data_IF_100259172580
#
_entry.id   IF_100259172580
#
_cell.length_a   1.000
_cell.length_b   1.000
_cell.length_c   1.000
_cell.angle_alpha   90.00
_cell.angle_beta   90.00
_cell.angle_gamma   90.00
#
_symmetry.space_group_name_H-M   'P 1'
#
loop_
_entity.id
_entity.type
_entity.pdbx_description
1 polymer ?
#
# COMPACT_ATOMS: atom_id res chain seq x y z
N UNK A 1 -15.29 14.30 -10.13
CA UNK A 1 -14.21 14.31 -10.43
C UNK A 1 -14.41 13.33 -11.54
N UNK A 2 -14.41 13.71 -12.85
CA UNK A 2 -14.44 12.97 -14.18
C UNK A 2 -13.80 12.22 -14.33
N UNK A 3 -13.65 10.58 -14.55
CA UNK A 3 -12.89 9.72 -14.46
C UNK A 3 -12.44 9.62 -16.25
N UNK A 4 -11.80 10.10 -16.94
CA UNK A 4 -11.21 10.52 -17.77
C UNK A 4 -11.34 9.42 -18.73
N UNK A 5 -11.82 9.32 -19.67
CA UNK A 5 -12.04 8.18 -20.61
C UNK A 5 -10.58 7.74 -21.05
N UNK A 6 -10.10 6.93 -20.63
CA UNK A 6 -8.49 6.21 -21.48
C UNK A 6 -8.57 6.20 -23.45
N UNK A 7 -9.18 6.75 -23.82
CA UNK A 7 -9.09 6.92 -25.36
C UNK A 7 -8.30 7.19 -25.60
N UNK A 8 -7.34 8.02 -24.97
CA UNK A 8 -5.80 8.78 -25.71
C UNK A 8 -5.00 8.67 -25.01
N UNK A 9 -4.38 7.03 -24.69
CA UNK A 9 -3.22 7.25 -24.08
C UNK A 9 -1.98 7.53 -24.72
N UNK A 10 -1.94 7.30 -26.35
CA UNK A 10 -1.33 8.06 -27.31
C UNK A 10 -1.16 9.33 -27.68
N UNK A 11 -1.35 9.81 -27.03
CA UNK A 11 -1.44 11.49 -27.55
C UNK A 11 -0.47 12.32 -26.29
N UNK A 12 0.23 11.77 -25.78
CA UNK A 12 1.01 12.90 -24.64
C UNK A 12 2.36 13.51 -25.19
N UNK A 13 2.76 14.51 -24.67
CA UNK A 13 4.01 14.55 -25.84
C UNK A 13 5.21 14.52 -24.70
N UNK A 14 4.92 14.20 -23.13
CA UNK A 14 5.40 13.82 -21.63
C UNK A 14 5.18 13.09 -21.19
N UNK A 15 6.20 12.25 -21.02
CA UNK A 15 5.88 11.39 -19.35
C UNK A 15 6.97 11.89 -18.56
N UNK A 16 6.21 11.76 -16.69
CA UNK A 16 7.23 12.47 -15.83
C UNK A 16 6.59 11.04 -14.87
N UNK A 17 8.30 10.92 -14.97
CA UNK A 17 8.11 9.81 -13.56
C UNK A 17 9.00 10.29 -12.63
N UNK A 18 8.24 10.01 -11.19
CA UNK A 18 8.20 10.46 -9.75
C UNK A 18 7.86 9.34 -8.82
N UNK A 19 8.75 9.58 -8.04
CA UNK A 19 8.05 9.05 -6.51
C UNK A 19 6.69 9.68 -6.04
N UNK A 20 5.49 8.85 -5.66
CA UNK A 20 4.51 9.34 -5.08
C UNK A 20 4.44 9.48 -3.65
N UNK A 21 4.00 10.64 -3.13
CA UNK A 21 3.76 10.90 -1.68
C UNK A 21 3.12 9.91 -0.97
N UNK A 22 2.70 10.21 -0.04
CA UNK A 22 1.54 9.83 0.77
C UNK A 22 0.18 9.79 0.74
N UNK A 23 0.32 11.89 0.80
CA UNK A 23 -0.95 11.63 0.72
C UNK A 23 -1.57 11.69 -1.27
N UNK A 24 -0.54 11.55 -2.21
CA UNK A 24 -0.83 10.81 -3.77
C UNK A 24 -1.32 9.14 -3.67
N UNK A 25 -0.66 8.51 -2.52
CA UNK A 25 -1.19 7.06 -2.53
C UNK A 25 -2.51 7.15 -1.60
N UNK A 26 -2.62 7.83 -0.54
CA UNK A 26 -4.14 7.55 -0.28
C UNK A 26 -4.91 8.33 -1.08
N UNK A 27 -5.28 9.50 -2.05
CA UNK A 27 -5.52 9.85 -2.70
C UNK A 27 -6.18 8.87 -4.09
N UNK A 28 -5.16 7.81 -4.08
CA UNK A 28 -5.58 7.16 -5.62
C UNK A 28 -5.96 5.98 -4.65
N UNK A 29 -6.38 5.84 -3.64
CA UNK A 29 -6.79 4.33 -2.64
C UNK A 29 -8.40 4.66 -2.77
N UNK A 30 -8.91 3.28 -3.41
CA UNK A 30 -10.16 2.92 -2.57
C UNK A 30 -10.31 2.39 -1.21
N UNK A 31 -9.25 2.07 -0.28
CA UNK A 31 -9.72 1.97 0.87
C UNK A 31 -8.11 2.05 1.93
N UNK A 32 -8.17 1.33 3.48
CA UNK A 32 -7.30 0.73 4.11
C UNK A 32 -7.49 -0.42 4.14
N UNK A 33 -6.25 -1.51 3.53
CA UNK A 33 -6.32 -3.48 4.06
C UNK A 33 -5.73 -2.64 5.36
N UNK A 34 -7.08 -3.56 6.18
CA UNK A 34 -6.25 -3.26 7.69
C UNK A 34 -5.74 -5.01 8.27
N UNK A 35 -6.53 -5.64 7.79
CA UNK A 35 -5.66 -7.64 8.19
C UNK A 35 -4.83 -8.37 6.47
N UNK A 36 -4.06 -8.89 7.38
CA UNK A 36 -3.70 -9.76 6.61
C UNK A 36 -4.11 -10.97 5.73
N UNK A 37 -5.25 -11.37 6.02
CA UNK A 37 -6.05 -12.27 5.72
C UNK A 37 -6.72 -12.10 3.91
N UNK A 38 -6.54 -12.69 3.19
CA UNK A 38 -6.47 -13.21 1.94
C UNK A 38 -8.42 -13.25 1.82
N UNK A 39 -8.22 -14.67 1.73
CA UNK A 39 -9.39 -15.10 1.81
C UNK A 39 -10.18 -16.26 2.73
N UNK A 40 -11.10 -16.10 3.23
CA UNK A 40 -11.38 -17.92 3.94
C UNK A 40 -11.33 -19.12 3.42
N UNK A 41 -10.72 -19.98 4.07
CA UNK A 41 -10.10 -21.04 3.96
C UNK A 41 -11.41 -21.81 3.72
N UNK A 42 -12.32 -21.73 4.22
CA UNK A 42 -13.80 -22.95 3.70
C UNK A 42 -14.38 -22.77 3.01
N UNK A 43 -14.75 -21.34 2.91
CA UNK A 43 -15.74 -20.48 1.82
C UNK A 43 -14.83 -19.95 0.47
N UNK A 44 -13.88 -19.79 0.48
CA UNK A 44 -12.99 -19.35 -0.25
C UNK A 44 -13.21 -17.96 -1.41
N UNK A 45 -13.82 -17.35 -0.13
CA UNK A 45 -14.61 -16.24 -0.05
C UNK A 45 -13.66 -14.80 0.23
N UNK A 46 -13.56 -13.89 -0.11
CA UNK A 46 -12.42 -12.61 0.30
C UNK A 46 -12.51 -12.55 1.57
N UNK A 47 -11.80 -12.34 2.39
CA UNK A 47 -12.02 -11.91 4.05
C UNK A 47 -12.30 -10.13 4.04
N UNK A 48 -13.45 -9.59 4.54
CA UNK A 48 -13.61 -8.47 4.91
C UNK A 48 -12.14 -7.77 5.38
N UNK A 49 -11.67 -6.48 4.80
CA UNK A 49 -10.78 -5.41 5.12
C UNK A 49 -9.30 -6.09 4.84
N UNK A 50 -9.52 -7.36 4.45
CA UNK A 50 -8.41 -8.16 4.15
C UNK A 50 -7.43 -7.68 2.68
N UNK A 51 -6.47 -8.14 2.04
CA UNK A 51 -6.35 -8.17 0.98
C UNK A 51 -6.43 -8.37 -0.07
N UNK A 52 -7.88 -8.88 -0.30
CA UNK A 52 -8.92 -8.81 -1.41
C UNK A 52 -10.21 -8.60 -1.26
N UNK A 53 -10.63 -8.09 -0.50
CA UNK A 53 -11.55 -7.23 -0.25
C UNK A 53 -12.48 -6.69 -1.11
N UNK A 54 -13.37 -7.19 -1.52
CA UNK A 54 -14.40 -6.63 -2.45
C UNK A 54 -14.68 -5.37 -2.42
N UNK A 55 -14.90 -4.53 -0.71
CA UNK A 55 -15.41 -3.33 -0.76
C UNK A 55 -14.50 -2.74 -1.35
N UNK A 56 -12.85 -2.48 -1.23
CA UNK A 56 -11.41 -2.05 -1.46
C UNK A 56 -11.55 -1.74 -3.50
N UNK A 57 -11.43 -3.53 -3.61
CA UNK A 57 -10.93 -3.75 -4.85
C UNK A 57 -11.91 -3.98 -5.80
N UNK A 58 -13.10 -3.90 -5.01
CA UNK A 58 -14.32 -4.08 -6.17
C UNK A 58 -15.13 -5.93 -6.25
N UNK A 59 -15.65 -5.74 -7.02
CA UNK A 59 -16.47 -7.59 -6.44
C UNK A 59 -15.48 -8.48 -7.16
N UNK A 60 -15.94 -9.48 -6.62
CA UNK A 60 -15.50 -10.92 -7.75
C UNK A 60 -16.34 -10.92 -8.87
N UNK A 61 -17.24 -11.23 -8.57
CA UNK A 61 -18.19 -11.19 -9.98
C UNK A 61 -18.92 -10.24 -10.46
N UNK A 62 -18.81 -10.87 -12.05
CA UNK A 62 -19.58 -9.11 -12.66
C UNK A 62 -20.99 -8.50 -12.11
N UNK A 63 -21.35 -7.82 -11.57
CA UNK A 63 -22.43 -6.77 -11.45
C UNK A 63 -23.10 -7.50 -9.91
N UNK A 64 -22.51 -8.08 -9.16
CA UNK A 64 -22.41 -8.90 -7.72
C UNK A 64 -22.10 -8.17 -6.66
N UNK A 65 -23.03 -7.85 -5.61
CA UNK A 65 -22.15 -7.55 -4.19
C UNK A 65 -21.76 -9.04 -3.59
N UNK A 66 -21.03 -8.52 -2.67
CA UNK A 66 -20.52 -9.92 -1.83
C UNK A 66 -21.85 -10.21 -1.28
N UNK A 67 -22.56 -9.92 -0.27
CA UNK A 67 -23.48 -10.69 -0.07
C UNK A 67 -24.72 -11.21 -0.72
N UNK A 68 -24.85 -10.51 -2.40
CA UNK A 68 -25.66 -11.85 -2.75
C UNK A 68 -26.86 -10.76 -3.18
N UNK A 69 -26.95 -9.49 -2.52
CA UNK A 69 -28.35 -8.73 -2.07
C UNK A 69 -28.58 -8.03 -3.41
N UNK A 70 -27.63 -7.82 -4.19
CA UNK A 70 -27.92 -6.81 -5.30
C UNK A 70 -27.31 -7.37 -6.02
N UNK A 71 -27.47 -8.46 -7.57
CA UNK A 71 -27.58 -8.96 -8.68
C UNK A 71 -27.96 -8.32 -9.91
N UNK A 72 -26.86 -8.67 -11.03
CA UNK A 72 -27.05 -8.19 -12.30
C UNK A 72 -26.89 -6.24 -12.76
N UNK A 73 -26.92 -6.32 -13.94
CA UNK A 73 -26.90 -5.30 -14.53
C UNK A 73 -27.77 -3.75 -14.19
N UNK A 74 -28.59 -4.36 -13.83
CA UNK A 74 -29.61 -3.35 -13.46
C UNK A 74 -29.23 -2.61 -12.46
N UNK A 75 -28.42 -2.99 -11.44
CA UNK A 75 -28.13 -2.88 -9.97
C UNK A 75 -26.87 -2.22 -10.51
N UNK A 76 -26.24 -1.51 -11.54
CA UNK A 76 -24.84 -1.18 -12.21
C UNK A 76 -24.60 0.67 -11.13
N UNK A 77 -23.61 0.33 -10.14
CA UNK A 77 -23.07 1.34 -10.16
C UNK A 77 -23.97 1.77 -8.38
N UNK A 78 -24.82 1.04 -7.91
CA UNK A 78 -25.36 1.02 -6.39
C UNK A 78 -24.28 0.50 -5.58
N UNK A 79 -23.88 1.07 -4.49
CA UNK A 79 -22.86 0.87 -3.21
C UNK A 79 -24.30 -0.20 -2.07
N UNK A 80 -24.20 -1.25 -1.95
CA UNK A 80 -24.56 -2.49 -1.38
C UNK A 80 -24.46 -1.42 0.00
N UNK A 81 -25.82 -1.59 0.82
CA UNK A 81 -25.78 -1.18 2.09
C UNK A 81 -25.56 -1.95 3.32
N UNK A 82 -25.79 -3.35 2.55
CA UNK A 82 -25.43 -4.42 4.06
C UNK A 82 -23.97 -4.69 3.67
N UNK A 83 -23.12 -5.03 2.80
CA UNK A 83 -21.31 -5.27 2.48
C UNK A 83 -20.98 -4.45 1.91
N UNK A 84 -21.27 -3.15 1.90
CA UNK A 84 -20.23 -1.88 1.03
C UNK A 84 -19.74 -2.20 0.04
N UNK A 85 -20.30 -3.06 -0.56
CA UNK A 85 -19.40 -3.35 -2.22
C UNK A 85 -20.15 -3.03 -3.62
N UNK A 86 -19.96 -2.07 -4.04
CA UNK A 86 -20.13 -0.88 -5.10
C UNK A 86 -20.72 -2.09 -6.68
N UNK A 87 -21.82 -2.61 -7.06
CA UNK A 87 -21.95 -3.24 -8.27
C UNK A 87 -21.53 -2.75 -9.57
N UNK A 88 -20.32 -3.40 -10.03
CA UNK A 88 -19.46 -3.10 -10.88
C UNK A 88 -19.36 -4.03 -11.67
N UNK A 89 -18.51 -3.99 -12.75
CA UNK A 89 -17.77 -5.43 -13.64
C UNK A 89 -16.63 -5.45 -12.68
N UNK A 90 -16.42 -6.68 -12.80
CA UNK A 90 -15.20 -7.55 -11.66
C UNK A 90 -13.97 -6.85 -12.29
N UNK A 91 -13.02 -6.28 -13.27
CA UNK A 91 -12.47 -5.87 -14.02
C UNK A 91 -11.77 -4.82 -13.67
N UNK A 92 -12.66 -4.01 -12.74
CA UNK A 92 -12.22 -2.69 -11.47
C UNK A 92 -11.25 -3.26 -10.75
N UNK A 93 -10.83 -4.45 -10.25
CA UNK A 93 -10.14 -5.13 -9.12
C UNK A 93 -8.44 -4.92 -10.07
N UNK A 94 -8.25 -4.78 -11.54
CA UNK A 94 -6.93 -4.59 -11.74
C UNK A 94 -6.61 -3.03 -11.62
N UNK A 95 -7.64 -2.26 -11.46
CA UNK A 95 -7.34 -0.62 -11.95
C UNK A 95 -7.22 -0.07 -10.44
N UNK A 96 -8.18 -0.69 -9.24
CA UNK A 96 -8.51 -0.05 -7.95
C UNK A 96 -7.19 -0.56 -7.29
N UNK A 97 -6.34 0.86 -6.73
CA UNK A 97 -5.43 0.55 -5.66
C UNK A 97 -6.35 0.49 -4.10
N UNK A 98 -5.54 -0.14 -3.26
CA UNK A 98 -6.05 0.45 -1.58
C UNK A 98 -4.31 0.42 -1.02
N UNK A 99 -4.36 1.32 0.13
CA UNK A 99 -3.18 1.29 0.83
C UNK A 99 -2.83 0.47 2.70
N UNK A 100 -2.03 0.50 2.91
CA UNK A 100 -1.89 0.02 4.19
C UNK A 100 -0.88 0.72 4.74
N UNK A 101 -1.26 1.06 6.19
CA UNK A 101 -1.28 2.13 7.21
C UNK A 101 0.38 1.72 7.96
N UNK A 102 1.41 2.06 7.48
CA UNK A 102 2.02 1.17 8.40
C UNK A 102 2.41 2.05 10.00
N UNK A 103 2.63 1.08 11.23
CA UNK A 103 2.87 1.78 12.68
C UNK A 103 3.86 2.67 12.63
N UNK A 104 5.03 2.74 11.63
CA UNK A 104 6.09 3.35 11.76
C UNK A 104 6.97 3.77 10.03
N UNK A 105 7.23 4.94 10.02
CA UNK A 105 7.80 5.72 9.22
C UNK A 105 8.83 3.61 8.61
N UNK A 106 8.98 4.07 7.32
CA UNK A 106 10.43 2.67 6.65
C UNK A 106 10.13 3.56 5.99
N UNK A 107 11.57 3.07 5.44
CA UNK A 107 13.30 3.37 4.59
C UNK A 107 12.69 3.21 3.31
N UNK A 108 13.10 3.88 2.34
CA UNK A 108 12.51 3.86 0.58
C UNK A 108 13.67 2.53 0.52
N UNK A 109 13.46 1.63 0.07
CA UNK A 109 14.49 0.17 -0.87
C UNK A 109 15.42 1.35 -1.76
N UNK A 110 14.93 1.99 -3.15
CA UNK A 110 15.90 2.66 -3.80
C UNK A 110 16.75 3.56 -2.95
N UNK A 111 16.79 4.18 -1.74
CA UNK A 111 17.88 5.31 -0.84
C UNK A 111 18.55 4.48 -0.35
N UNK A 112 18.18 2.99 0.19
CA UNK A 112 18.86 2.21 1.14
C UNK A 112 19.61 1.27 0.57
N UNK A 113 18.53 0.29 -0.18
CA UNK A 113 19.83 -1.14 -0.80
C UNK A 113 20.22 -0.68 -2.06
N UNK A 114 20.65 0.59 -2.87
CA UNK A 114 20.60 0.85 -4.01
C UNK A 114 22.56 0.82 -3.19
N UNK A 115 23.25 0.04 -4.66
CA UNK A 115 24.71 0.62 -4.41
C UNK A 115 25.73 1.54 -5.09
N UNK A 116 26.33 2.68 -4.74
CA UNK A 116 26.15 2.76 -2.95
C UNK A 116 24.95 3.31 -2.23
N UNK A 117 24.71 2.63 -0.99
CA UNK A 117 23.74 3.17 -0.75
C UNK A 117 23.72 4.58 -0.15
N UNK A 118 22.69 6.00 -0.69
CA UNK A 118 22.25 6.86 -0.64
C UNK A 118 21.94 7.70 0.90
N UNK A 119 21.91 6.63 1.30
CA UNK A 119 21.27 6.66 3.13
C UNK A 119 22.66 6.75 3.72
N UNK A 120 23.16 5.31 3.46
CA UNK A 120 24.33 5.21 3.92
C UNK A 120 25.81 5.95 3.92
N UNK A 121 25.67 6.62 2.39
CA UNK A 121 26.75 7.55 2.12
C UNK A 121 26.57 9.03 2.82
N UNK A 122 25.10 9.77 3.41
CA UNK A 122 24.38 10.84 4.06
C UNK A 122 25.58 11.01 5.53
N UNK A 123 24.50 9.22 5.95
CA UNK A 123 25.23 9.10 7.33
C UNK A 123 26.55 8.70 7.74
N UNK A 124 27.17 8.21 6.66
CA UNK A 124 28.81 7.85 7.01
C UNK A 124 28.71 6.87 7.88
N UNK A 125 27.49 5.67 7.27
CA UNK A 125 27.40 4.66 7.76
C UNK A 125 27.66 3.41 7.23
N UNK A 126 27.91 2.30 7.40
CA UNK A 126 28.24 0.98 6.55
C UNK A 126 26.84 0.30 6.35
N UNK A 127 26.22 -0.34 5.48
CA UNK A 127 24.93 -0.67 4.98
C UNK A 127 24.50 -1.57 6.04
N UNK A 128 25.86 -2.67 6.50
CA UNK A 128 25.11 -3.35 7.22
C UNK A 128 24.45 -2.93 8.65
N UNK A 129 25.23 -1.68 9.30
CA UNK A 129 25.20 -1.18 10.99
C UNK A 129 23.17 -0.47 10.32
N UNK A 130 22.92 0.22 9.06
CA UNK A 130 21.86 0.24 8.99
C UNK A 130 20.89 -0.46 8.94
N UNK A 131 21.08 -1.50 8.03
CA UNK A 131 20.08 -2.51 8.03
C UNK A 131 19.40 -3.16 9.46
N UNK A 132 20.50 -3.49 10.05
CA UNK A 132 20.13 -3.53 11.67
C UNK A 132 18.82 -2.42 12.59
N UNK A 133 19.35 -1.02 11.98
CA UNK A 133 18.44 -0.51 12.40
C UNK A 133 17.36 -0.29 11.78
N UNK A 134 17.33 -0.68 10.96
CA UNK A 134 15.93 -0.12 9.66
C UNK A 134 15.02 -1.70 10.11
N UNK A 135 15.31 -2.84 10.26
CA UNK A 135 15.11 -4.19 10.64
C UNK A 135 14.92 -4.47 12.41
N UNK A 136 15.11 -3.15 12.73
CA UNK A 136 14.70 -3.23 14.53
C UNK A 136 15.37 -4.40 15.51
N UNK A 137 16.76 -4.67 14.57
CA UNK A 137 17.37 -5.73 15.00
C UNK A 137 18.90 -4.84 15.93
N UNK A 138 18.77 -3.80 16.41
CA UNK A 138 19.54 -2.64 17.34
C UNK A 138 18.99 -1.69 17.55
N UNK A 139 19.79 -0.46 18.19
CA UNK A 139 20.02 0.51 18.25
C UNK A 139 20.84 1.34 18.20
N UNK A 140 21.11 2.80 17.40
CA UNK A 140 22.09 3.58 17.62
C UNK A 140 22.15 4.78 18.73
N UNK A 141 23.05 5.10 19.54
CA UNK A 141 23.31 6.16 20.43
C UNK A 141 22.92 7.70 19.32
N UNK A 142 22.56 8.03 20.07
CA UNK A 142 22.20 9.56 19.06
C UNK A 142 23.23 10.35 19.62
N UNK A 143 22.98 10.68 21.28
CA UNK A 143 23.52 11.19 22.15
C UNK A 143 23.95 10.27 23.45
N UNK A 144 25.52 10.18 23.64
CA UNK A 144 25.84 9.26 24.75
C UNK A 144 25.30 9.69 25.97
N UNK A 145 25.61 10.87 26.29
CA UNK A 145 25.31 11.85 27.24
C UNK A 145 26.52 11.64 28.53
N UNK A 146 25.88 11.32 29.92
CA UNK A 146 27.27 10.90 30.83
C UNK A 146 27.44 9.65 30.59
N UNK A 147 26.98 8.67 30.27
CA UNK A 147 27.47 7.19 29.99
C UNK A 147 28.89 6.92 28.85
N UNK A 148 29.42 5.62 29.31
CA UNK A 148 30.64 5.67 28.39
C UNK A 148 30.77 5.03 27.01
N UNK A 149 29.09 5.17 26.36
CA UNK A 149 28.92 5.20 25.11
C UNK A 149 29.60 6.19 23.90
N UNK A 150 30.13 5.68 23.10
CA UNK A 150 29.81 6.66 22.02
C UNK A 150 29.11 6.63 20.79
N UNK A 151 28.97 7.94 20.41
CA UNK A 151 28.11 8.51 19.40
C UNK A 151 28.24 7.50 18.21
N UNK A 152 27.21 7.64 17.38
CA UNK A 152 26.96 5.70 16.25
C UNK A 152 27.31 4.60 17.09
N UNK A 153 27.52 3.98 17.92
CA UNK A 153 27.54 2.95 18.57
C UNK A 153 26.22 2.29 18.33
N UNK A 154 26.39 1.13 17.68
CA UNK A 154 25.42 -0.35 17.56
C UNK A 154 25.32 -0.71 18.86
N UNK A 155 23.79 -0.70 19.22
CA UNK A 155 23.33 -1.62 20.32
C UNK A 155 22.52 -2.77 20.27
N UNK A 156 22.41 -3.90 20.49
CA UNK A 156 21.69 -4.91 20.30
C UNK A 156 20.67 -5.13 21.42
#
# INVERSE_FOLDING_TARGET
>A
MTVGTYEKINEYSSVRISLASTEDVKSRSFGEVKKPETINYRTYRAEKDGLFCERIFGPERNWECFCGKYKGIKHKGIVCDRCGVKVTHSRVRRKRMGHIGLAAPIVHIWFFKAMPSRIGTLLGMKTNVLERIIYFQGYMVIDPGATPLKEYQLLS
#
